data_IF_014866307564
#
_entry.id   IF_014866307564
#
_cell.length_a   1.000
_cell.length_b   1.000
_cell.length_c   1.000
_cell.angle_alpha   90.00
_cell.angle_beta   90.00
_cell.angle_gamma   90.00
#
_symmetry.space_group_name_H-M   'P 1'
#
loop_
_entity.id
_entity.type
_entity.pdbx_description
1 polymer ?
#
# COMPACT_ATOMS: atom_id res chain seq x y z
N UNK A 1 18.00 -12.69 -37.00
CA UNK A 1 16.67 -13.25 -37.11
C UNK A 1 15.89 -13.53 -35.37
N UNK A 2 15.96 -12.06 -34.73
CA UNK A 2 15.80 -12.47 -32.82
C UNK A 2 14.26 -12.47 -33.14
N UNK A 3 14.15 -13.74 -32.44
CA UNK A 3 12.75 -14.04 -32.31
C UNK A 3 12.38 -13.46 -30.68
N UNK A 4 11.59 -12.43 -30.99
CA UNK A 4 11.15 -11.97 -29.88
C UNK A 4 10.04 -12.67 -29.04
N UNK A 5 10.45 -13.32 -28.06
CA UNK A 5 9.41 -13.95 -27.11
C UNK A 5 8.70 -13.10 -26.51
N UNK A 6 7.88 -13.24 -26.58
CA UNK A 6 6.17 -12.49 -26.43
C UNK A 6 6.12 -12.92 -24.71
N UNK A 7 6.38 -12.16 -23.94
CA UNK A 7 6.84 -13.01 -22.72
C UNK A 7 4.84 -12.90 -22.14
N UNK A 8 4.44 -13.70 -21.08
CA UNK A 8 2.82 -14.44 -20.94
C UNK A 8 2.48 -13.53 -20.54
N UNK A 9 3.43 -12.24 -19.74
CA UNK A 9 2.52 -11.05 -19.00
C UNK A 9 2.60 -10.06 -20.08
N UNK A 10 1.67 -9.62 -20.04
CA UNK A 10 1.24 -8.34 -20.91
C UNK A 10 2.09 -6.59 -20.42
N UNK A 11 3.01 -6.45 -21.59
CA UNK A 11 3.47 -5.41 -21.50
C UNK A 11 2.61 -4.14 -20.70
N UNK A 12 2.85 -2.97 -19.96
CA UNK A 12 2.36 -2.28 -19.88
C UNK A 12 1.47 -1.22 -20.35
N UNK A 13 0.40 -0.52 -21.10
CA UNK A 13 0.00 0.31 -21.76
C UNK A 13 0.71 1.16 -22.02
N UNK A 14 1.70 2.12 -21.38
CA UNK A 14 2.23 3.39 -21.35
C UNK A 14 3.50 3.25 -20.14
N UNK A 15 4.18 4.18 -20.34
CA UNK A 15 5.44 4.68 -18.88
C UNK A 15 4.42 5.11 -18.33
N UNK A 16 3.35 6.08 -18.35
CA UNK A 16 2.30 6.72 -16.99
C UNK A 16 1.70 5.62 -16.35
N UNK A 17 1.18 4.20 -16.95
CA UNK A 17 0.52 3.61 -16.08
C UNK A 17 1.38 2.69 -15.27
N UNK A 18 2.31 2.61 -16.07
CA UNK A 18 3.69 1.44 -15.03
C UNK A 18 4.06 2.80 -13.80
N UNK A 19 4.05 4.39 -13.80
CA UNK A 19 4.06 4.96 -12.66
C UNK A 19 3.43 5.10 -12.20
N UNK A 20 2.29 5.25 -12.44
CA UNK A 20 1.25 5.14 -11.54
C UNK A 20 1.03 3.71 -11.01
N UNK A 21 1.02 2.53 -11.36
CA UNK A 21 1.12 1.43 -10.97
C UNK A 21 1.80 1.47 -9.56
N UNK A 22 3.39 1.62 -9.87
CA UNK A 22 4.05 1.59 -9.12
C UNK A 22 4.31 3.02 -7.74
N UNK A 23 3.52 4.09 -8.23
CA UNK A 23 3.41 4.51 -6.95
C UNK A 23 2.10 4.07 -6.38
N UNK A 24 1.25 3.72 -7.00
CA UNK A 24 -0.18 2.80 -6.17
C UNK A 24 0.92 1.86 -5.25
N UNK A 25 1.69 0.82 -5.62
CA UNK A 25 1.68 -0.04 -4.99
C UNK A 25 2.89 0.60 -3.87
N UNK A 26 3.57 1.49 -3.94
CA UNK A 26 4.05 2.14 -2.59
C UNK A 26 3.22 2.68 -1.49
N UNK A 27 2.53 3.34 -2.09
CA UNK A 27 1.44 4.01 -0.76
C UNK A 27 0.57 2.94 -0.64
N UNK A 28 0.67 2.53 0.75
CA UNK A 28 0.14 2.10 1.38
C UNK A 28 -0.68 2.73 2.91
N UNK A 29 -0.84 1.57 4.37
CA UNK A 29 -1.42 1.63 5.12
C UNK A 29 -0.44 2.32 6.11
N UNK A 30 0.73 1.71 5.93
CA UNK A 30 1.87 1.88 6.59
C UNK A 30 2.27 3.49 6.50
N UNK A 31 2.35 4.14 5.29
CA UNK A 31 2.44 5.08 4.76
C UNK A 31 1.92 6.26 5.44
N UNK A 32 0.09 6.09 5.17
CA UNK A 32 -0.74 6.42 5.64
C UNK A 32 -1.31 6.60 7.24
N UNK A 33 -1.20 5.57 7.42
CA UNK A 33 -1.51 5.70 9.35
C UNK A 33 -0.47 5.39 9.83
N UNK A 34 0.47 4.55 9.73
CA UNK A 34 1.67 4.29 10.89
C UNK A 34 3.10 5.08 10.86
N UNK A 35 3.25 5.33 9.67
CA UNK A 35 4.50 6.17 9.46
C UNK A 35 4.18 8.06 9.98
N UNK A 36 2.94 8.07 10.22
CA UNK A 36 3.15 9.67 11.00
C UNK A 36 2.86 9.90 12.31
N UNK A 37 2.09 8.14 12.58
CA UNK A 37 2.38 8.07 14.33
C UNK A 37 3.78 7.91 14.63
N UNK A 38 4.58 7.24 13.91
CA UNK A 38 6.08 6.88 14.30
C UNK A 38 6.66 8.09 14.00
N UNK A 39 6.50 8.84 13.08
CA UNK A 39 7.17 10.11 13.08
C UNK A 39 6.69 10.98 14.10
N UNK A 40 5.49 11.34 14.44
CA UNK A 40 5.44 12.13 15.75
C UNK A 40 5.79 11.61 17.15
N UNK A 41 5.66 10.66 17.35
CA UNK A 41 6.37 9.87 18.78
C UNK A 41 7.85 9.45 18.76
N UNK A 42 7.90 9.83 17.93
CA UNK A 42 9.82 9.86 17.85
C UNK A 42 10.37 11.07 17.29
N UNK A 43 10.79 12.26 18.02
CA UNK A 43 10.99 13.30 17.39
C UNK A 43 10.79 14.20 15.92
N UNK A 44 9.53 13.73 15.80
CA UNK A 44 9.13 14.62 14.27
C UNK A 44 9.55 14.85 13.15
N UNK A 45 10.60 15.54 12.83
CA UNK A 45 11.59 16.20 11.81
C UNK A 45 12.58 15.37 12.03
N UNK A 46 13.30 15.10 12.98
CA UNK A 46 14.99 14.59 13.46
C UNK A 46 14.15 12.74 12.79
N UNK A 47 13.49 12.46 13.31
CA UNK A 47 12.68 10.75 12.56
C UNK A 47 13.06 11.34 11.27
N UNK A 48 12.20 12.02 10.64
CA UNK A 48 11.74 11.73 8.90
C UNK A 48 13.56 12.07 8.82
N UNK A 49 14.59 12.93 9.07
CA UNK A 49 15.81 12.84 8.38
C UNK A 49 16.39 11.85 7.99
N UNK A 50 16.28 11.01 9.45
CA UNK A 50 17.17 9.47 9.57
C UNK A 50 16.54 8.68 8.58
N UNK A 51 14.97 9.04 8.40
CA UNK A 51 14.39 7.86 7.42
C UNK A 51 15.14 8.24 6.25
N UNK A 52 14.80 9.61 5.47
CA UNK A 52 15.09 9.78 4.15
C UNK A 52 16.52 9.43 3.77
N UNK A 53 17.48 9.23 4.60
CA UNK A 53 19.16 8.99 5.03
C UNK A 53 18.91 7.83 4.78
N UNK A 54 18.27 6.66 5.51
CA UNK A 54 17.73 4.96 5.63
C UNK A 54 17.00 4.54 4.23
N UNK A 55 16.53 5.81 3.16
CA UNK A 55 15.86 5.78 2.07
C UNK A 55 16.96 5.50 1.23
N UNK A 56 17.62 6.81 1.08
CA UNK A 56 18.69 7.10 0.37
C UNK A 56 20.00 5.71 0.10
N UNK A 57 20.32 5.26 1.15
CA UNK A 57 21.27 4.32 1.56
C UNK A 57 21.05 2.93 1.20
N UNK A 58 20.27 3.05 2.13
CA UNK A 58 19.78 1.17 1.75
C UNK A 58 18.38 1.28 0.80
N UNK A 59 17.62 1.94 1.07
CA UNK A 59 16.07 1.44 -0.26
C UNK A 59 16.39 2.02 -0.93
N UNK A 60 17.03 3.07 -1.98
CA UNK A 60 17.37 3.19 -3.26
C UNK A 60 18.39 1.96 -4.13
N UNK A 61 19.72 1.77 -3.30
CA UNK A 61 20.13 0.54 -3.73
C UNK A 61 19.24 -0.82 -4.02
N UNK A 62 18.17 -1.48 -2.70
CA UNK A 62 18.25 -2.92 -2.43
C UNK A 62 16.69 -2.38 -3.93
N UNK A 63 15.94 -1.20 -4.24
CA UNK A 63 14.68 -1.54 -5.08
C UNK A 63 15.37 -1.37 -6.22
N UNK A 64 16.96 -0.52 -6.78
CA UNK A 64 17.52 -1.00 -8.11
C UNK A 64 17.71 -2.36 -8.45
N UNK A 65 18.48 -2.74 -7.23
CA UNK A 65 19.00 -4.58 -7.59
C UNK A 65 17.03 -5.28 -8.17
N UNK A 66 16.41 -4.96 -7.40
CA UNK A 66 14.99 -5.36 -6.86
C UNK A 66 14.08 -5.14 -9.34
N UNK A 67 14.50 -4.14 -9.78
CA UNK A 67 14.25 -3.83 -10.77
C UNK A 67 14.80 -4.49 -11.77
N UNK A 68 16.44 -4.51 -11.25
CA UNK A 68 17.21 -4.85 -12.40
C UNK A 68 17.15 -6.30 -12.61
N UNK A 69 16.74 -7.25 -11.39
CA UNK A 69 15.99 -8.84 -11.39
C UNK A 69 14.88 -8.67 -11.94
N UNK A 70 13.68 -8.14 -11.75
CA UNK A 70 12.90 -8.45 -12.40
C UNK A 70 12.81 -7.56 -14.32
N UNK A 71 13.56 -6.88 -14.50
CA UNK A 71 14.28 -6.74 -15.68
C UNK A 71 14.82 -7.99 -16.66
N UNK A 72 16.17 -8.55 -15.80
CA UNK A 72 16.69 -9.23 -16.37
C UNK A 72 16.08 -10.08 -16.62
N UNK A 73 14.86 -10.73 -15.41
CA UNK A 73 13.78 -12.79 -15.62
C UNK A 73 12.39 -12.68 -16.56
N UNK A 74 12.19 -11.25 -16.53
CA UNK A 74 10.64 -11.11 -17.23
C UNK A 74 10.21 -12.20 -16.82
N UNK A 75 9.93 -13.18 -15.63
CA UNK A 75 9.25 -14.45 -15.69
C UNK A 75 8.38 -13.85 -14.49
N UNK A 76 7.59 -14.71 -13.54
CA UNK A 76 7.34 -14.91 -12.20
C UNK A 76 9.03 -14.81 -11.19
N UNK A 77 8.43 -14.02 -10.31
CA UNK A 77 9.64 -14.11 -9.02
C UNK A 77 10.61 -15.56 -8.80
N UNK A 78 9.94 -16.48 -8.75
CA UNK A 78 10.08 -17.94 -8.44
C UNK A 78 11.01 -18.36 -9.80
N UNK A 79 10.58 -18.35 -10.83
CA UNK A 79 10.96 -18.75 -12.32
C UNK A 79 12.15 -17.43 -12.34
N UNK A 80 12.20 -16.41 -12.05
CA UNK A 80 13.61 -15.38 -12.65
C UNK A 80 14.38 -15.70 -11.68
N UNK A 81 14.05 -15.80 -10.66
CA UNK A 81 15.52 -16.54 -9.59
C UNK A 81 16.10 -17.44 -10.17
N UNK A 82 15.04 -18.34 -10.56
CA UNK A 82 16.21 -19.87 -11.40
C UNK A 82 16.90 -19.56 -12.08
N UNK A 83 16.49 -19.02 -12.92
CA UNK A 83 16.85 -18.88 -14.58
C UNK A 83 18.38 -18.10 -14.05
N UNK A 84 18.40 -16.85 -13.26
CA UNK A 84 19.38 -15.94 -12.86
C UNK A 84 20.33 -16.68 -12.34
N UNK A 85 20.27 -17.52 -11.43
CA UNK A 85 21.17 -18.36 -10.72
C UNK A 85 21.97 -19.62 -11.76
N UNK A 86 20.89 -20.70 -12.39
CA UNK A 86 21.48 -21.18 -13.66
C UNK A 86 22.40 -20.27 -14.27
N UNK A 87 22.23 -19.36 -14.97
CA UNK A 87 23.30 -18.42 -15.56
C UNK A 87 24.13 -17.65 -15.07
N UNK A 88 24.13 -17.96 -13.59
CA UNK A 88 25.09 -16.52 -12.60
C UNK A 88 26.57 -17.65 -12.13
N UNK A 89 26.64 -19.37 -12.41
CA UNK A 89 27.22 -19.91 -11.81
C UNK A 89 26.87 -20.14 -9.72
N UNK A 90 26.05 -19.40 -9.32
CA UNK A 90 25.95 -19.13 -7.89
C UNK A 90 25.20 -20.28 -7.42
N UNK A 91 25.39 -20.22 -5.65
CA UNK A 91 25.15 -21.68 -5.30
C UNK A 91 23.17 -21.50 -5.62
N UNK A 92 22.75 -22.88 -5.71
CA UNK A 92 21.25 -23.50 -6.13
C UNK A 92 20.39 -22.77 -4.90
N UNK A 93 20.91 -22.65 -3.88
CA UNK A 93 20.14 -21.99 -2.64
C UNK A 93 19.20 -20.79 -2.66
N UNK A 94 19.94 -19.50 -3.74
CA UNK A 94 19.09 -18.40 -3.85
C UNK A 94 18.21 -18.37 -4.70
N UNK A 95 17.94 -19.04 -5.36
CA UNK A 95 16.71 -19.72 -6.05
C UNK A 95 15.67 -19.66 -5.11
N UNK A 96 15.65 -20.00 -4.05
CA UNK A 96 14.76 -20.20 -2.67
C UNK A 96 14.21 -18.73 -2.41
N UNK A 97 15.13 -17.31 -2.49
CA UNK A 97 14.65 -15.99 -2.70
C UNK A 97 13.60 -16.40 -3.47
N UNK A 98 13.34 -16.48 -4.24
CA UNK A 98 11.68 -16.31 -5.43
C UNK A 98 10.88 -16.88 -4.43
N UNK A 99 10.88 -18.16 -3.74
CA UNK A 99 9.85 -18.60 -2.89
C UNK A 99 9.27 -17.68 -1.91
N UNK A 100 10.29 -17.45 -1.07
CA UNK A 100 10.49 -16.55 -0.09
C UNK A 100 9.85 -15.27 -0.37
N UNK A 101 9.83 -14.20 -1.22
CA UNK A 101 9.21 -13.40 -1.68
C UNK A 101 7.74 -13.66 -1.79
N UNK A 102 7.46 -15.08 -2.15
CA UNK A 102 5.97 -15.57 -2.78
C UNK A 102 5.06 -15.59 -1.24
N UNK A 103 6.22 -16.71 -0.29
CA UNK A 103 5.07 -16.64 1.25
C UNK A 103 5.00 -14.95 1.89
N UNK A 104 5.80 -14.20 1.47
CA UNK A 104 6.00 -12.90 2.18
C UNK A 104 4.61 -12.44 1.81
N UNK A 105 4.37 -12.01 0.33
CA UNK A 105 3.47 -11.73 -0.22
C UNK A 105 2.08 -12.29 -0.02
N UNK A 106 1.59 -13.53 0.40
CA UNK A 106 0.90 -14.55 1.21
C UNK A 106 0.56 -13.75 2.08
N UNK A 107 1.52 -13.73 3.24
CA UNK A 107 1.42 -13.26 4.47
C UNK A 107 0.65 -11.90 4.34
N UNK A 108 1.87 -11.12 3.69
CA UNK A 108 1.25 -9.08 3.37
C UNK A 108 -0.17 -9.42 3.08
N UNK A 109 -0.66 -10.19 2.22
CA UNK A 109 -1.96 -9.96 1.67
C UNK A 109 -3.04 -10.61 2.89
N UNK A 110 -2.58 -11.27 3.32
CA UNK A 110 -3.40 -11.99 4.84
C UNK A 110 -3.82 -10.71 5.72
N UNK A 111 -2.69 -10.18 5.86
CA UNK A 111 -3.01 -8.89 7.14
C UNK A 111 -3.72 -7.79 6.51
N UNK A 112 -3.42 -7.46 5.30
CA UNK A 112 -3.53 -6.21 4.49
C UNK A 112 -5.04 -6.61 3.80
N UNK A 113 -6.01 -8.01 3.88
CA UNK A 113 -6.97 -7.97 3.43
C UNK A 113 -7.83 -7.68 4.78
N UNK A 114 -8.01 -8.02 6.20
CA UNK A 114 -8.45 -8.21 7.31
C UNK A 114 -8.51 -6.36 7.28
N UNK A 115 -7.68 -5.41 7.03
CA UNK A 115 -7.80 -4.23 7.33
C UNK A 115 -8.80 -3.17 6.45
N UNK A 116 -8.36 -4.37 5.47
CA UNK A 116 -8.98 -3.43 3.72
C UNK A 116 -10.49 -3.87 3.98
N UNK A 117 -10.64 -5.03 4.77
CA UNK A 117 -12.41 -5.41 5.21
C UNK A 117 -13.09 -4.35 6.33
N UNK A 118 -12.31 -3.81 7.54
CA UNK A 118 -12.65 -2.88 7.79
C UNK A 118 -12.91 -1.43 7.69
N UNK A 119 -12.07 -1.11 6.87
CA UNK A 119 -12.21 -0.15 5.86
C UNK A 119 -13.28 -0.07 4.83
N UNK A 120 -13.67 -1.21 4.62
CA UNK A 120 -14.81 -1.40 3.48
C UNK A 120 -16.16 -0.89 4.94
N UNK A 121 -15.92 -1.63 5.54
CA UNK A 121 -17.26 -1.80 6.61
C UNK A 121 -17.42 -0.80 6.97
N UNK A 122 -15.81 0.55 8.12
CA UNK A 122 -16.29 1.64 8.01
C UNK A 122 -16.95 2.87 6.86
N UNK A 123 -16.57 2.16 5.64
CA UNK A 123 -17.48 3.68 4.12
C UNK A 123 -18.82 3.38 4.40
N UNK A 124 -19.18 2.07 4.81
CA UNK A 124 -20.53 1.81 4.61
C UNK A 124 -21.54 1.87 5.65
N UNK A 125 -20.67 2.10 6.98
CA UNK A 125 -21.10 2.62 8.31
C UNK A 125 -21.23 4.39 7.95
N UNK A 126 -20.32 4.63 7.97
CA UNK A 126 -20.24 6.51 8.07
C UNK A 126 -20.95 7.08 6.54
N UNK A 127 -21.47 6.38 5.72
CA UNK A 127 -22.16 6.13 4.79
C UNK A 127 -23.67 6.36 5.18
N UNK A 128 -24.08 5.28 6.30
CA UNK A 128 -25.24 5.31 6.81
C UNK A 128 -25.60 6.40 7.82
N UNK A 129 -24.70 7.18 8.26
CA UNK A 129 -25.00 8.15 9.38
C UNK A 129 -24.64 8.29 10.48
N UNK A 130 -24.35 6.17 11.13
CA UNK A 130 -24.65 5.70 12.66
C UNK A 130 -23.34 6.87 13.59
N UNK A 131 -22.11 7.10 12.77
CA UNK A 131 -21.11 7.69 13.27
C UNK A 131 -21.28 9.00 13.64
N UNK A 132 -22.31 9.37 12.99
CA UNK A 132 -22.60 10.87 13.00
C UNK A 132 -22.93 11.67 14.41
N UNK A 133 -21.67 12.77 14.64
CA UNK A 133 -21.92 13.09 15.69
C UNK A 133 -20.93 12.60 17.02
N UNK A 134 -20.81 11.14 16.25
CA UNK A 134 -20.01 10.23 17.48
C UNK A 134 -18.75 10.99 17.83
N UNK A 135 -18.27 10.96 19.20
CA UNK A 135 -17.38 11.64 19.98
C UNK A 135 -16.06 9.99 19.85
N UNK A 136 -15.03 10.72 20.07
CA UNK A 136 -13.71 9.77 19.98
C UNK A 136 -14.26 8.07 20.32
N UNK A 137 -14.56 8.32 21.92
CA UNK A 137 -15.05 7.25 22.64
C UNK A 137 -16.31 6.51 21.99
N UNK A 138 -17.05 6.79 21.37
CA UNK A 138 -18.42 6.16 20.78
C UNK A 138 -17.50 5.44 18.96
N UNK A 139 -16.97 6.39 18.92
CA UNK A 139 -15.39 5.42 17.45
C UNK A 139 -14.95 4.54 18.13
N UNK A 140 -14.39 4.72 19.50
CA UNK A 140 -13.37 3.32 19.94
C UNK A 140 -14.60 2.14 20.11
N UNK A 141 -15.68 2.28 20.99
CA UNK A 141 -16.73 1.36 21.13
C UNK A 141 -17.08 1.01 19.83
N UNK A 142 -17.11 1.55 18.88
CA UNK A 142 -18.02 1.13 17.58
C UNK A 142 -16.83 0.13 16.59
N UNK A 143 -15.24 0.25 16.76
CA UNK A 143 -13.95 -0.38 16.34
C UNK A 143 -13.67 -1.69 17.29
N UNK A 144 -14.29 -1.65 18.95
CA UNK A 144 -14.37 -2.51 19.54
C UNK A 144 -15.29 -3.73 19.07
N UNK A 145 -16.81 -3.39 18.74
CA UNK A 145 -17.75 -3.87 18.31
C UNK A 145 -17.53 -4.65 17.11
N UNK A 146 -16.59 -4.17 16.12
CA UNK A 146 -16.80 -4.75 15.04
C UNK A 146 -15.52 -5.77 15.20
N UNK A 147 -14.38 -5.49 15.71
CA UNK A 147 -13.49 -6.58 16.24
C UNK A 147 -13.60 -7.90 16.90
N UNK A 148 -15.18 -7.62 18.00
CA UNK A 148 -15.68 -8.96 18.61
C UNK A 148 -16.58 -9.28 17.66
N UNK A 149 -16.74 -9.05 16.31
CA UNK A 149 -17.82 -9.82 15.62
C UNK A 149 -16.97 -10.57 14.54
N UNK A 150 -16.55 -12.09 14.99
CA UNK A 150 -16.10 -12.80 13.49
C UNK A 150 -16.40 -12.63 12.15
N UNK A 151 -17.82 -12.93 12.36
CA UNK A 151 -18.84 -13.23 10.70
C UNK A 151 -19.15 -11.83 10.25
N UNK A 152 -19.07 -10.75 10.88
CA UNK A 152 -18.93 -9.27 10.36
C UNK A 152 -17.18 -9.23 9.58
N UNK A 153 -16.33 -9.63 10.00
CA UNK A 153 -14.96 -9.43 9.48
C UNK A 153 -14.65 -10.40 8.65
N UNK A 154 -14.98 -11.42 8.66
CA UNK A 154 -14.98 -12.47 7.60
C UNK A 154 -15.64 -12.25 6.26
N UNK A 155 -17.02 -11.23 6.51
CA UNK A 155 -17.44 -11.00 5.28
C UNK A 155 -17.05 -10.21 4.65
N UNK A 156 -16.88 -8.92 5.05
CA UNK A 156 -16.14 -7.80 4.38
C UNK A 156 -14.78 -8.18 4.03
N UNK A 157 -13.98 -8.45 4.93
CA UNK A 157 -12.89 -9.90 4.48
C UNK A 157 -13.24 -10.21 3.24
N UNK A 158 -13.96 -11.40 2.77
CA UNK A 158 -14.29 -11.60 1.77
C UNK A 158 -14.88 -10.90 0.48
N UNK A 159 -15.43 -10.08 0.99
CA UNK A 159 -16.38 -8.78 -0.12
C UNK A 159 -14.46 -8.45 -0.94
N UNK A 160 -13.50 -7.99 -0.39
CA UNK A 160 -12.58 -7.12 -0.67
C UNK A 160 -11.67 -8.52 -1.00
N UNK A 161 -11.49 -9.84 -0.94
CA UNK A 161 -11.00 -10.35 -2.01
C UNK A 161 -11.74 -10.40 -3.21
N UNK A 162 -12.56 -10.89 -3.10
CA UNK A 162 -13.71 -10.85 -4.21
C UNK A 162 -13.20 -10.06 -5.66
N UNK A 163 -13.69 -8.60 -5.05
CA UNK A 163 -13.12 -7.61 -5.86
C UNK A 163 -11.52 -7.54 -6.34
N UNK A 164 -10.75 -8.06 -4.91
CA UNK A 164 -9.18 -8.14 -5.78
C UNK A 164 -8.95 -9.02 -6.88
N UNK A 165 -10.18 -10.34 -6.54
CA UNK A 165 -9.98 -11.71 -7.86
C UNK A 165 -10.56 -10.91 -8.85
N UNK A 166 -11.88 -9.90 -9.05
CA UNK A 166 -12.14 -9.47 -9.84
C UNK A 166 -10.99 -9.10 -10.60
N UNK A 167 -10.70 -7.66 -9.93
CA UNK A 167 -9.85 -6.32 -10.70
C UNK A 167 -8.80 -7.67 -11.45
N UNK A 168 -8.00 -8.60 -10.71
CA UNK A 168 -6.55 -9.20 -11.48
C UNK A 168 -7.25 -10.37 -12.14
N UNK A 169 -8.52 -10.91 -12.32
CA UNK A 169 -9.13 -11.58 -13.58
C UNK A 169 -9.19 -10.83 -15.17
N UNK A 170 -8.93 -9.52 -14.62
CA UNK A 170 -9.11 -8.92 -15.92
C UNK A 170 -7.45 -8.73 -16.31
N UNK A 171 -7.16 -8.98 -15.92
CA UNK A 171 -5.79 -8.99 -16.40
C UNK A 171 -4.66 -7.48 -15.82
N UNK A 172 -3.28 -7.51 -16.52
CA UNK A 172 -2.36 -6.21 -16.45
C UNK A 172 -2.80 -5.00 -17.14
N UNK A 173 -3.69 -5.36 -18.64
CA UNK A 173 -4.04 -4.12 -19.30
C UNK A 173 -5.50 -3.51 -18.78
N UNK A 174 -6.20 -4.57 -18.68
CA UNK A 174 -7.70 -3.90 -18.75
C UNK A 174 -8.50 -4.54 -17.00
N UNK A 175 -7.70 -5.02 -16.39
CA UNK A 175 -8.20 -4.98 -14.84
C UNK A 175 -6.83 -4.09 -14.13
N UNK A 176 -5.73 -4.53 -13.77
CA UNK A 176 -5.26 -4.16 -12.95
C UNK A 176 -4.68 -2.35 -13.69
N UNK A 177 -4.04 -2.61 -14.58
CA UNK A 177 -3.91 -0.97 -15.39
C UNK A 177 -5.19 -0.27 -15.05
N UNK A 178 -6.25 -0.40 -15.38
CA UNK A 178 -7.43 0.53 -15.39
C UNK A 178 -7.70 0.38 -13.96
N UNK A 179 -7.99 -0.11 -13.25
CA UNK A 179 -7.64 0.10 -11.35
C UNK A 179 -7.12 1.48 -11.39
N UNK A 180 -5.32 0.97 -11.28
CA UNK A 180 -4.64 2.01 -11.15
C UNK A 180 -4.59 3.23 -11.53
N UNK A 181 -4.91 3.61 -12.74
CA UNK A 181 -5.24 4.69 -13.31
C UNK A 181 -6.65 5.64 -12.97
N UNK A 182 -7.54 4.50 -12.32
CA UNK A 182 -8.49 5.48 -12.19
C UNK A 182 -8.79 6.00 -10.25
N UNK A 183 -7.73 4.54 -9.72
CA UNK A 183 -8.01 5.08 -8.19
C UNK A 183 -6.54 6.00 -7.95
N UNK A 184 -5.52 5.74 -8.46
CA UNK A 184 -4.09 6.55 -7.97
C UNK A 184 -4.82 8.06 -8.05
N UNK A 185 -5.29 8.50 -9.29
CA UNK A 185 -5.62 10.23 -9.20
C UNK A 185 -6.85 10.65 -7.94
N UNK A 186 -8.09 9.61 -7.79
CA UNK A 186 -8.88 9.35 -6.91
C UNK A 186 -8.51 9.95 -5.49
N UNK A 187 -7.24 8.82 -5.16
CA UNK A 187 -6.60 9.04 -3.62
C UNK A 187 -6.16 10.65 -3.46
N UNK A 188 -5.17 10.59 -4.53
CA UNK A 188 -4.36 12.18 -4.26
C UNK A 188 -5.43 13.23 -4.14
N UNK A 189 -6.82 13.38 -4.92
CA UNK A 189 -7.54 14.14 -4.81
C UNK A 189 -8.51 14.16 -3.27
N UNK A 190 -8.29 12.88 -2.82
CA UNK A 190 -8.82 12.70 -1.39
C UNK A 190 -8.10 12.88 -0.38
N UNK A 191 -6.68 12.45 -0.87
CA UNK A 191 -5.90 13.37 0.90
C UNK A 191 -5.36 14.75 0.04
N UNK A 192 -5.16 15.94 -0.85
CA UNK A 192 -5.38 16.76 -1.36
C UNK A 192 -6.51 17.14 -0.46
N UNK A 193 -7.92 17.43 -0.38
CA UNK A 193 -8.90 17.68 -0.13
C UNK A 193 -8.61 17.44 1.64
N UNK A 194 -8.47 16.32 2.02
CA UNK A 194 -8.26 16.19 3.99
C UNK A 194 -6.86 16.91 4.10
N UNK A 195 -5.93 17.31 3.35
CA UNK A 195 -4.85 18.10 4.08
C UNK A 195 -5.56 19.61 4.11
N UNK A 196 -6.43 20.04 2.97
CA UNK A 196 -6.82 21.32 3.31
C UNK A 196 -8.10 21.36 4.22
N UNK A 197 -8.83 20.59 4.23
CA UNK A 197 -9.37 20.70 5.34
C UNK A 197 -9.01 20.32 7.69
N UNK A 198 -8.08 19.53 7.12
CA UNK A 198 -7.26 19.28 8.31
C UNK A 198 -6.44 20.39 8.50
N UNK A 199 -6.04 20.91 7.46
CA UNK A 199 -4.61 22.00 7.68
C UNK A 199 -5.35 23.24 9.19
N UNK A 200 -4.36 23.03 10.16
CA UNK A 200 -4.75 24.14 11.12
C UNK A 200 -4.82 25.37 10.75
N UNK A 201 -6.13 26.47 10.65
CA UNK A 201 -6.11 27.69 10.31
C UNK A 201 -5.21 28.67 11.41
N UNK A 202 -4.87 29.98 10.65
CA UNK A 202 -3.75 30.86 11.57
C UNK A 202 -5.10 31.20 12.34
N UNK A 203 -6.09 31.06 12.87
CA UNK A 203 -6.55 31.21 14.05
C UNK A 203 -6.36 30.02 15.00
N UNK A 204 -6.04 29.47 15.03
CA UNK A 204 -5.78 28.18 15.77
C UNK A 204 -4.70 28.24 16.28
N UNK A 205 -3.60 28.52 15.19
CA UNK A 205 -2.27 29.37 15.43
C UNK A 205 -1.82 29.83 16.54
N UNK A 206 -2.59 30.88 16.79
CA UNK A 206 -2.70 32.16 17.90
C UNK A 206 -3.43 31.44 18.43
N UNK A 207 -4.43 30.67 19.29
CA UNK A 207 -5.29 30.55 20.10
C UNK A 207 -4.17 29.27 21.03
N UNK A 208 -3.61 28.39 20.20
CA UNK A 208 -2.12 27.45 20.66
C UNK A 208 -0.93 28.01 21.48
N UNK A 209 -0.89 29.64 21.49
CA UNK A 209 0.29 30.69 22.05
C UNK A 209 -0.43 31.32 23.19
N UNK A 210 -1.59 31.32 23.46
CA UNK A 210 -2.21 31.77 24.68
C UNK A 210 -1.26 31.09 25.70
N UNK A 211 -0.48 31.71 26.54
CA UNK A 211 -0.31 31.21 27.92
C UNK A 211 -1.12 31.02 29.23
N UNK A 212 -1.07 29.34 29.34
CA UNK A 212 -2.09 29.35 30.22
C UNK A 212 -1.69 29.86 31.98
N UNK A 213 -2.36 31.44 31.58
CA UNK A 213 -2.93 31.93 32.84
C UNK A 213 -2.99 31.35 33.98
N UNK A 214 -2.51 31.05 34.91
CA UNK A 214 -2.96 30.77 36.86
C UNK A 214 -3.73 30.02 36.78
#
# INVERSE_FOLDING_TARGET
>A
MALQQKGMHGAWVSRWTFIMAATGSAVGLGNMWKFPYVAGSNGGGAFVLVYLACILFIGVPVMMAEVMLGRHGRKSPVNAMRDIVAESSVNHRWSYLGWLGVIAAILILSFYAVIAGWALSYIIEMGSGILKGADGDAAAAAFTQLLNNPAKLIFWQTVFLTLCVAVVMGGVKKGLGVAVETLMPILFFILIGCLLYTSPSPRDRSLSRMPSSA
#
